data_IF_738411773573
#
_entry.id   IF_738411773573
#
_cell.length_a   1.000
_cell.length_b   1.000
_cell.length_c   1.000
_cell.angle_alpha   90.00
_cell.angle_beta   90.00
_cell.angle_gamma   90.00
#
_symmetry.space_group_name_H-M   'P 1'
#
loop_
_entity.id
_entity.type
_entity.pdbx_description
1 polymer ?
#
# COMPACT_ATOMS: atom_id res chain seq x y z
N UNK A 1 -1.51 13.92 5.97
CA UNK A 1 -0.42 14.13 5.91
C UNK A 1 0.45 13.04 5.81
N UNK A 2 0.96 12.56 4.75
CA UNK A 2 1.97 11.86 4.70
C UNK A 2 3.48 11.44 5.20
N UNK A 3 3.98 10.38 5.54
CA UNK A 3 5.34 10.49 5.90
C UNK A 3 6.16 9.42 5.13
N UNK A 4 7.36 9.73 4.56
CA UNK A 4 8.34 8.87 4.24
C UNK A 4 9.43 8.54 4.86
N UNK A 5 9.88 7.39 5.12
CA UNK A 5 10.46 7.10 6.07
C UNK A 5 11.70 5.99 5.22
N UNK A 6 13.27 6.62 5.24
CA UNK A 6 13.90 5.90 4.78
C UNK A 6 15.20 5.16 5.66
N UNK A 7 14.83 3.24 5.51
CA UNK A 7 15.68 2.70 6.36
C UNK A 7 16.93 2.47 5.85
N UNK A 8 18.22 1.90 6.80
CA UNK A 8 19.66 2.17 6.43
C UNK A 8 19.88 0.38 5.81
N UNK A 9 18.87 -0.27 5.17
CA UNK A 9 19.10 -1.15 4.55
C UNK A 9 18.16 -1.25 3.02
N UNK A 10 18.02 0.31 3.21
CA UNK A 10 17.79 0.97 1.62
C UNK A 10 16.13 0.74 0.87
N UNK A 11 15.22 -0.01 2.21
CA UNK A 11 13.88 0.25 2.39
C UNK A 11 13.53 1.73 2.21
N UNK A 12 12.80 2.47 1.21
CA UNK A 12 11.88 3.88 2.05
C UNK A 12 10.23 3.62 1.29
N UNK A 13 9.97 4.10 2.71
CA UNK A 13 8.35 3.50 2.87
C UNK A 13 7.41 4.85 3.05
N UNK A 14 6.42 4.97 2.43
CA UNK A 14 5.74 5.65 2.41
C UNK A 14 4.38 5.51 2.99
N UNK A 15 4.16 6.30 4.20
CA UNK A 15 2.86 6.37 4.57
C UNK A 15 1.66 7.12 4.44
N UNK A 16 0.73 6.83 4.02
CA UNK A 16 -0.42 7.89 3.16
C UNK A 16 -0.89 8.68 3.77
N UNK A 17 -1.50 8.04 5.24
CA UNK A 17 -2.54 8.56 6.18
C UNK A 17 -3.58 8.88 5.42
N UNK A 18 -4.32 9.65 5.99
CA UNK A 18 -5.79 9.66 5.27
C UNK A 18 -5.82 10.49 4.35
N UNK A 19 -5.47 10.28 3.14
CA UNK A 19 -5.71 11.29 1.87
C UNK A 19 -5.85 10.63 0.78
N UNK A 20 -6.42 11.46 -0.01
CA UNK A 20 -6.72 11.64 -1.52
C UNK A 20 -5.59 11.45 -2.66
N UNK A 21 -5.75 10.95 -3.66
CA UNK A 21 -4.51 11.09 -4.97
C UNK A 21 -4.19 12.86 -4.91
N UNK A 22 -2.85 12.98 -5.00
CA UNK A 22 -2.45 14.16 -5.03
C UNK A 22 -1.02 14.21 -5.89
N UNK A 23 -0.64 15.10 -6.89
CA UNK A 23 0.47 15.54 -7.13
C UNK A 23 2.37 15.25 -6.84
N UNK A 24 1.78 15.67 -5.15
CA UNK A 24 3.53 15.42 -4.96
C UNK A 24 3.52 13.54 -4.41
N UNK A 25 2.72 12.78 -4.83
CA UNK A 25 2.72 11.42 -4.75
C UNK A 25 3.62 10.97 -5.97
N UNK A 26 3.78 12.21 -6.81
CA UNK A 26 4.66 11.75 -8.05
C UNK A 26 5.94 12.11 -8.22
N UNK A 27 5.84 13.88 -7.76
CA UNK A 27 7.01 14.56 -7.66
C UNK A 27 7.89 14.20 -6.13
N UNK A 28 7.50 14.06 -5.33
CA UNK A 28 8.33 14.12 -3.88
C UNK A 28 8.17 12.28 -3.32
N UNK A 29 7.13 11.84 -3.55
CA UNK A 29 7.25 10.28 -2.73
C UNK A 29 7.52 9.69 -4.21
N UNK A 30 7.38 9.39 -5.19
CA UNK A 30 7.69 8.50 -6.42
C UNK A 30 9.33 9.06 -7.01
N UNK A 31 8.97 10.51 -7.22
CA UNK A 31 10.22 10.66 -8.09
C UNK A 31 11.80 11.09 -7.48
N UNK A 32 11.39 11.68 -5.84
CA UNK A 32 12.34 12.18 -5.49
C UNK A 32 12.80 11.54 -4.45
N UNK A 33 11.61 10.86 -3.22
CA UNK A 33 12.26 9.76 -2.59
C UNK A 33 12.46 8.36 -2.96
N UNK A 34 12.02 8.10 -3.91
CA UNK A 34 11.70 6.97 -4.89
C UNK A 34 11.47 5.94 -3.67
N UNK A 35 10.14 5.97 -2.94
CA UNK A 35 9.30 5.17 -2.18
C UNK A 35 9.05 3.54 -2.61
N UNK A 36 9.75 2.91 -2.56
CA UNK A 36 9.46 1.28 -2.60
C UNK A 36 8.67 0.46 -2.26
N UNK A 37 7.83 1.20 -0.62
CA UNK A 37 7.13 0.07 -0.27
C UNK A 37 5.92 1.58 0.55
N UNK A 38 5.18 0.86 0.04
CA UNK A 38 3.52 2.24 0.39
C UNK A 38 2.73 1.49 0.98
N UNK A 39 2.77 1.63 2.64
CA UNK A 39 1.13 1.70 3.20
C UNK A 39 0.47 2.69 3.14
N UNK A 40 -0.81 1.84 2.20
CA UNK A 40 -1.85 2.72 1.63
C UNK A 40 -2.87 2.88 3.32
N UNK A 41 -3.75 3.94 3.42
CA UNK A 41 -4.98 4.13 4.36
C UNK A 41 -6.29 3.26 3.24
N UNK A 42 -6.60 2.21 2.93
CA UNK A 42 -7.65 2.10 1.86
C UNK A 42 -9.09 1.45 2.68
N UNK A 43 -9.31 1.39 3.96
CA UNK A 43 -10.24 1.66 4.42
C UNK A 43 -11.35 2.74 5.08
N UNK A 44 -10.83 3.58 4.82
CA UNK A 44 -11.59 4.92 4.68
C UNK A 44 -12.21 5.51 3.12
N UNK A 45 -12.98 6.19 3.56
CA UNK A 45 -13.70 6.69 1.73
C UNK A 45 -12.77 7.79 0.91
N UNK A 46 -11.45 8.09 1.66
CA UNK A 46 -11.05 8.93 1.32
C UNK A 46 -10.16 8.90 -0.26
N UNK A 47 -10.19 7.50 -0.52
CA UNK A 47 -9.70 6.84 -1.66
C UNK A 47 -10.40 6.01 -2.69
N UNK A 48 -10.32 5.87 -3.88
CA UNK A 48 -11.22 5.17 -4.23
C UNK A 48 -10.24 4.10 -5.10
N UNK A 49 -10.57 2.44 -5.85
CA UNK A 49 -10.13 1.85 -6.18
C UNK A 49 -9.14 2.19 -7.26
N UNK A 50 -9.94 3.23 -8.07
CA UNK A 50 -9.60 3.65 -8.98
C UNK A 50 -8.62 4.27 -9.11
N UNK A 51 -8.55 5.82 -7.66
CA UNK A 51 -8.08 6.67 -7.60
C UNK A 51 -6.63 6.01 -7.11
N UNK A 52 -6.36 4.79 -5.72
CA UNK A 52 -5.47 4.33 -5.50
C UNK A 52 -4.69 3.20 -6.67
N UNK A 53 -5.52 3.00 -7.48
CA UNK A 53 -4.70 2.03 -8.61
C UNK A 53 -3.59 2.97 -9.34
N UNK A 54 -4.52 4.02 -9.59
CA UNK A 54 -3.83 4.97 -10.36
C UNK A 54 -2.18 5.73 -9.67
N UNK A 55 -2.89 6.29 -8.68
CA UNK A 55 -1.05 6.72 -7.21
C UNK A 55 -0.35 5.23 -7.39
N UNK A 56 -0.40 4.41 -6.83
CA UNK A 56 0.64 3.75 -7.10
C UNK A 56 1.10 2.64 -8.46
N UNK A 57 0.00 3.02 -9.61
CA UNK A 57 0.38 2.80 -10.54
C UNK A 57 1.10 3.76 -11.94
N UNK A 58 0.89 4.60 -11.48
CA UNK A 58 1.23 6.27 -12.51
C UNK A 58 2.22 6.87 -11.34
N UNK A 59 1.63 7.20 -10.41
CA UNK A 59 2.56 8.48 -9.90
C UNK A 59 3.73 7.89 -8.90
N UNK A 60 3.48 6.81 -7.48
CA UNK A 60 4.46 6.64 -6.57
C UNK A 60 5.30 5.52 -7.53
N UNK A 61 4.56 4.49 -7.94
CA UNK A 61 5.34 3.23 -8.78
C UNK A 61 5.91 2.39 -7.33
N UNK A 62 5.64 2.10 -6.28
CA UNK A 62 6.60 0.91 -6.09
C UNK A 62 6.47 -0.26 -6.12
N UNK A 63 7.25 -0.76 -5.56
CA UNK A 63 7.63 -2.24 -5.50
C UNK A 63 6.17 -2.91 -5.25
N UNK A 64 5.82 -2.52 -4.20
CA UNK A 64 4.76 -3.17 -3.30
C UNK A 64 4.00 -2.22 -2.38
N UNK A 65 2.94 -2.82 -2.28
CA UNK A 65 1.50 -1.91 -1.07
C UNK A 65 1.24 -2.80 -0.09
N UNK A 66 0.83 -2.02 1.20
CA UNK A 66 0.50 -2.77 1.97
C UNK A 66 -0.88 -1.79 2.29
N UNK A 67 -1.78 -2.51 2.47
CA UNK A 67 -3.54 -2.02 2.33
C UNK A 67 -3.61 -2.08 3.82
N UNK A 68 -3.89 -0.65 4.39
CA UNK A 68 -4.23 -0.79 6.07
C UNK A 68 -5.86 -0.69 5.95
N UNK A 69 -6.30 -0.46 7.31
CA UNK A 69 -7.67 0.02 7.77
C UNK A 69 -8.12 -1.09 6.86
N UNK A 70 -8.03 -2.22 6.62
CA UNK A 70 -9.06 -3.24 5.79
C UNK A 70 -9.71 -4.41 6.43
N UNK A 71 -9.11 -4.76 7.78
CA UNK A 71 -8.72 -6.55 8.19
C UNK A 71 -10.38 -6.21 8.37
N UNK A 72 -11.47 -5.85 9.02
CA UNK A 72 -12.29 -5.94 9.04
C UNK A 72 -13.60 -6.16 7.74
N UNK A 73 -13.19 -5.43 6.84
CA UNK A 73 -14.59 -5.25 5.97
C UNK A 73 -13.91 -5.96 4.76
N UNK A 74 -11.97 -6.32 4.46
CA UNK A 74 -12.05 -6.99 3.31
C UNK A 74 -11.69 -8.40 3.96
N UNK A 75 -12.03 -8.96 4.94
CA UNK A 75 -11.48 -10.25 5.12
C UNK A 75 -12.36 -10.99 6.33
N UNK A 76 -12.29 -12.55 5.96
CA UNK A 76 -12.92 -13.11 6.65
C UNK A 76 -12.01 -14.09 7.09
N UNK A 77 -11.94 -14.56 8.49
CA UNK A 77 -11.06 -15.52 8.78
C UNK A 77 -9.52 -15.69 8.02
N UNK A 78 -9.34 -13.82 7.97
CA UNK A 78 -7.65 -13.53 7.39
C UNK A 78 -7.36 -14.12 6.17
N UNK A 79 -8.80 -14.10 5.67
CA UNK A 79 -8.62 -14.52 3.74
C UNK A 79 -9.56 -13.10 3.26
N UNK A 80 -9.04 -12.79 2.38
CA UNK A 80 -9.48 -11.47 0.96
C UNK A 80 -10.99 -11.93 0.82
N UNK A 81 -11.86 -11.04 0.86
CA UNK A 81 -13.54 -11.34 0.71
C UNK A 81 -13.81 -10.75 -0.87
N UNK A 82 -14.23 -11.45 -1.90
CA UNK A 82 -13.67 -11.60 -3.50
C UNK A 82 -14.74 -9.96 -3.56
N UNK A 83 -15.38 -9.93 -2.83
CA UNK A 83 -16.96 -8.65 -3.39
C UNK A 83 -16.11 -7.23 -2.73
N UNK A 84 -15.26 -7.23 -1.95
CA UNK A 84 -14.80 -6.11 -1.40
C UNK A 84 -14.20 -5.27 -2.21
N UNK A 85 -14.23 -3.84 -1.36
CA UNK A 85 -13.24 -2.96 -2.50
C UNK A 85 -11.69 -3.32 -2.55
N UNK A 86 -11.19 -4.25 -1.51
CA UNK A 86 -9.93 -3.90 -1.66
C UNK A 86 -9.78 -5.41 -2.28
N UNK A 87 -10.81 -6.19 -2.87
CA UNK A 87 -9.94 -7.53 -3.53
C UNK A 87 -10.18 -6.55 -5.07
N UNK A 88 -11.36 -5.38 -5.24
CA UNK A 88 -10.81 -4.96 -6.68
C UNK A 88 -9.47 -4.04 -7.07
N UNK A 89 -8.92 -3.39 -5.68
CA UNK A 89 -7.55 -2.95 -5.62
C UNK A 89 -6.81 -3.95 -6.34
N UNK A 90 -6.56 -5.14 -5.24
CA UNK A 90 -5.66 -6.09 -5.73
C UNK A 90 -5.56 -6.42 -7.35
N UNK A 91 -7.22 -6.57 -8.10
CA UNK A 91 -7.13 -6.76 -8.89
C UNK A 91 -6.58 -5.92 -9.95
N UNK A 92 -7.03 -4.74 -9.92
CA UNK A 92 -6.57 -3.62 -11.03
C UNK A 92 -4.95 -3.18 -10.48
N UNK A 93 -4.37 -3.51 -9.41
CA UNK A 93 -2.94 -3.38 -9.53
C UNK A 93 -2.08 -4.37 -9.64
N UNK A 94 -0.82 -3.34 -10.45
CA UNK A 94 -0.11 -4.25 -11.24
C UNK A 94 0.97 -4.70 -10.39
N UNK A 95 1.31 -3.98 -9.19
CA UNK A 95 2.00 -4.55 -7.80
C UNK A 95 1.50 -5.14 -6.62
N UNK A 96 2.10 -6.22 -5.77
CA UNK A 96 1.88 -6.98 -4.92
C UNK A 96 1.40 -6.21 -4.06
N UNK A 97 0.02 -6.56 -3.76
CA UNK A 97 -0.86 -5.69 -2.54
C UNK A 97 -1.05 -6.81 -1.67
N UNK A 98 -0.52 -6.23 0.02
CA UNK A 98 -0.46 -7.33 1.29
C UNK A 98 -1.62 -6.51 1.44
N UNK A 99 -2.09 -7.36 2.71
CA UNK A 99 -3.36 -6.95 3.65
C UNK A 99 -2.62 -6.73 5.19
N UNK A 100 -2.66 -5.45 6.20
CA UNK A 100 -2.53 -5.39 7.51
C UNK A 100 -3.82 -6.12 8.15
N UNK A 101 -3.16 -7.76 7.94
CA UNK A 101 -3.72 -8.17 8.90
C UNK A 101 -3.55 -8.13 10.80
N UNK A 102 -4.79 -8.04 11.90
CA UNK A 102 -4.64 -7.75 12.86
C UNK A 102 -3.90 -9.12 13.80
N UNK A 103 -2.55 -8.69 14.50
CA UNK A 103 -1.88 -10.15 14.91
C UNK A 103 -0.87 -10.33 13.77
N UNK A 104 -0.82 -10.05 12.52
CA UNK A 104 0.04 -10.24 11.99
C UNK A 104 1.39 -9.64 11.25
N UNK A 105 2.26 -10.60 11.87
CA UNK A 105 3.31 -9.10 11.07
C UNK A 105 4.52 -9.79 10.20
N UNK A 106 4.56 -8.94 9.10
CA UNK A 106 4.98 -9.01 7.80
C UNK A 106 6.63 -8.47 7.70
N UNK A 107 7.40 -8.94 7.51
CA UNK A 107 8.72 -8.72 6.93
C UNK A 107 9.08 -8.50 5.32
N UNK A 108 10.03 -7.52 5.12
CA UNK A 108 10.54 -7.00 4.23
C UNK A 108 11.89 -6.38 3.84
N UNK A 109 12.34 -7.14 2.60
CA UNK A 109 13.66 -6.71 2.70
C UNK A 109 14.06 -5.06 2.40
N UNK A 110 15.42 -4.98 1.88
CA UNK A 110 15.00 -3.10 1.68
C UNK A 110 14.91 -2.95 -0.32
N UNK A 111 14.07 -3.93 -0.92
CA UNK A 111 13.89 -3.63 -2.17
C UNK A 111 12.63 -4.38 -1.70
N UNK A 112 11.91 -3.66 -1.06
CA UNK A 112 10.50 -3.99 -0.59
C UNK A 112 9.69 -5.59 -0.78
N UNK A 113 10.75 -6.40 -0.85
CA UNK A 113 10.23 -7.54 -1.36
C UNK A 113 9.36 -8.60 0.60
N UNK A 114 8.95 -8.84 0.43
CA UNK A 114 8.20 -9.61 1.32
C UNK A 114 8.83 -10.99 1.98
N UNK A 115 9.65 -11.11 2.92
CA UNK A 115 10.46 -12.20 3.14
C UNK A 115 9.72 -13.17 4.35
N UNK A 116 8.51 -12.82 4.76
CA UNK A 116 8.01 -13.18 5.70
C UNK A 116 6.65 -12.51 6.40
N UNK A 117 5.54 -13.63 6.32
CA UNK A 117 4.11 -13.15 7.14
C UNK A 117 3.12 -12.69 5.67
N UNK A 118 3.62 -12.58 4.61
CA UNK A 118 2.17 -12.01 3.92
C UNK A 118 1.03 -12.40 3.22
N UNK A 119 1.27 -13.94 3.84
CA UNK A 119 0.10 -14.73 3.55
C UNK A 119 -1.07 -14.67 4.17
#
# INVERSE_FOLDING_TARGET
SGYVIKFTNGLTVYLSGDTGIHTEMKSVVGDFHKANLVLLNYGSSAISAYSATYAMNELIKPSAVIATHVNERATTSGKLRPESRTAALVKMQKRPVHLAISGRTMEFDGKANCVAGCN
#
